data_IF_331905538471
#
_entry.id   IF_331905538471
#
_cell.length_a   1.000
_cell.length_b   1.000
_cell.length_c   1.000
_cell.angle_alpha   90.00
_cell.angle_beta   90.00
_cell.angle_gamma   90.00
#
_symmetry.space_group_name_H-M   'P 1'
#
loop_
_entity.id
_entity.type
_entity.pdbx_description
1 polymer ?
#
# COMPACT_ATOMS: atom_id res chain seq x y z
N UNK A 1 15.50 -14.11 3.00
CA UNK A 1 16.55 -13.17 2.98
C UNK A 1 16.89 -11.71 2.77
N UNK A 2 15.95 -11.40 1.71
CA UNK A 2 15.98 -10.14 1.73
C UNK A 2 16.05 -8.58 3.34
N UNK A 3 14.90 -9.60 3.77
CA UNK A 3 14.42 -8.49 5.06
C UNK A 3 15.79 -8.52 6.16
N UNK A 4 16.60 -9.78 6.20
CA UNK A 4 17.70 -9.88 7.40
C UNK A 4 18.66 -8.77 6.92
N UNK A 5 19.00 -8.50 5.76
CA UNK A 5 20.05 -7.87 4.91
C UNK A 5 19.82 -6.27 5.12
N UNK A 6 18.30 -6.17 4.62
CA UNK A 6 18.46 -4.85 4.71
C UNK A 6 17.87 -4.39 6.52
N UNK A 7 17.52 -5.26 7.25
CA UNK A 7 17.56 -5.05 8.84
C UNK A 7 19.24 -4.36 9.11
N UNK A 8 20.08 -5.43 8.69
CA UNK A 8 21.68 -5.02 9.04
C UNK A 8 21.64 -3.64 8.55
N UNK A 9 21.68 -3.48 7.15
CA UNK A 9 21.82 -2.22 6.73
C UNK A 9 21.17 -1.18 7.28
N UNK A 10 20.58 -1.28 7.58
CA UNK A 10 19.48 -0.15 8.81
C UNK A 10 20.32 0.06 9.85
N UNK A 11 20.37 -1.33 10.69
CA UNK A 11 20.87 -0.98 11.85
C UNK A 11 22.28 -0.17 12.16
N UNK A 12 22.85 -0.19 11.06
CA UNK A 12 24.32 -0.26 10.53
C UNK A 12 24.35 1.43 10.28
N UNK A 13 23.44 1.41 9.17
CA UNK A 13 23.02 3.49 8.76
C UNK A 13 22.86 4.36 10.23
N UNK A 14 21.54 3.84 10.95
CA UNK A 14 21.27 4.32 12.35
C UNK A 14 21.96 4.81 13.22
N UNK A 15 23.21 3.52 13.29
CA UNK A 15 24.83 3.76 14.19
C UNK A 15 25.57 4.79 13.51
N UNK A 16 25.54 4.40 12.49
CA UNK A 16 27.50 5.15 11.79
C UNK A 16 26.64 6.64 10.56
N UNK A 17 25.31 6.94 10.74
CA UNK A 17 24.91 7.92 9.67
C UNK A 17 24.59 8.84 11.02
N UNK A 18 23.95 8.56 12.12
CA UNK A 18 23.17 9.45 12.92
C UNK A 18 23.37 9.06 14.43
N UNK A 19 24.30 8.18 14.52
CA UNK A 19 24.96 8.35 15.81
C UNK A 19 24.45 7.57 16.76
N UNK A 20 23.36 6.78 16.66
CA UNK A 20 22.37 6.42 17.56
C UNK A 20 22.98 5.14 18.74
N UNK A 21 23.19 4.95 19.11
CA UNK A 21 23.52 3.65 20.39
C UNK A 21 22.62 2.36 20.38
N UNK A 22 23.06 0.89 20.25
CA UNK A 22 22.50 -0.17 19.65
C UNK A 22 20.95 -0.08 20.42
N UNK A 23 21.31 0.26 22.09
CA UNK A 23 19.37 -0.15 22.57
C UNK A 23 18.36 0.85 22.05
N UNK A 24 19.01 2.25 21.42
CA UNK A 24 17.58 3.01 21.22
C UNK A 24 17.65 2.73 19.39
N UNK A 25 18.09 2.26 18.77
CA UNK A 25 18.01 0.98 17.52
C UNK A 25 17.66 0.25 17.73
N UNK A 26 17.35 -1.00 18.17
CA UNK A 26 16.86 -1.78 18.78
C UNK A 26 14.88 -1.52 19.10
N UNK A 27 14.88 -0.53 19.58
CA UNK A 27 13.51 0.30 20.24
C UNK A 27 13.14 0.83 19.39
N UNK A 28 13.88 1.85 18.25
CA UNK A 28 13.46 2.30 17.47
C UNK A 28 12.77 1.31 15.99
N UNK A 29 13.39 0.32 16.14
CA UNK A 29 13.10 -0.64 15.01
C UNK A 29 11.83 -1.49 15.92
N UNK A 30 11.61 -1.88 16.85
CA UNK A 30 10.43 -2.50 17.48
C UNK A 30 9.15 -1.35 17.28
N UNK A 31 9.69 0.12 17.57
CA UNK A 31 8.49 0.88 17.09
C UNK A 31 7.78 1.19 15.63
N UNK A 32 9.00 1.08 14.79
CA UNK A 32 8.96 1.07 12.86
C UNK A 32 8.35 -0.57 12.84
N UNK A 33 8.47 -1.47 12.97
CA UNK A 33 8.03 -2.91 12.86
C UNK A 33 7.30 -3.30 13.47
N UNK A 34 6.92 -2.62 14.93
CA UNK A 34 5.93 -3.63 15.88
C UNK A 34 4.85 -2.85 15.73
N UNK A 35 4.83 -1.80 15.09
CA UNK A 35 3.34 -0.83 14.28
C UNK A 35 2.89 -2.12 12.75
N UNK A 36 3.35 -2.90 12.42
CA UNK A 36 3.06 -4.12 11.53
C UNK A 36 1.80 -5.07 11.92
N UNK A 37 2.08 -4.82 13.50
CA UNK A 37 1.03 -5.83 14.35
C UNK A 37 -0.46 -4.55 14.18
N UNK A 38 -0.06 -3.44 14.74
CA UNK A 38 -1.29 -2.73 14.09
C UNK A 38 -1.70 -2.55 13.13
N UNK A 39 -0.87 -2.87 12.09
CA UNK A 39 -1.08 -2.97 10.25
C UNK A 39 -2.01 -4.07 10.44
N UNK A 40 -2.09 -5.41 10.93
CA UNK A 40 -2.65 -6.72 11.18
C UNK A 40 -3.37 -6.63 12.27
N UNK A 41 -3.54 -5.20 12.69
CA UNK A 41 -4.84 -4.88 13.51
C UNK A 41 -5.67 -4.26 12.52
N UNK A 42 -5.56 -3.20 11.55
CA UNK A 42 -5.93 -2.46 11.10
C UNK A 42 -6.33 -3.25 9.91
N UNK A 43 -5.65 -4.52 9.24
CA UNK A 43 -6.63 -5.41 8.25
C UNK A 43 -7.61 -5.72 9.38
N UNK A 44 -7.63 -6.32 10.09
CA UNK A 44 -8.41 -7.16 11.43
C UNK A 44 -9.51 -6.04 11.37
N UNK A 45 -9.64 -4.60 11.31
CA UNK A 45 -10.51 -3.48 11.49
C UNK A 45 -11.21 -3.16 10.11
N UNK A 46 -10.41 -3.50 9.20
CA UNK A 46 -10.79 -3.52 7.23
C UNK A 46 -11.92 -4.29 6.69
N UNK A 47 -11.54 -5.52 7.36
CA UNK A 47 -12.36 -7.14 7.26
C UNK A 47 -14.13 -6.64 8.37
N UNK A 48 -14.24 -5.38 8.71
CA UNK A 48 -15.24 -5.32 10.19
C UNK A 48 -15.99 -4.58 9.43
N UNK A 49 -15.34 -3.24 8.40
CA UNK A 49 -16.25 -2.37 8.50
C UNK A 49 -15.99 -2.10 6.63
N UNK A 50 -16.72 -2.81 5.84
CA UNK A 50 -16.77 -2.79 4.24
C UNK A 50 -18.03 -2.43 4.74
N UNK A 51 -18.22 -1.21 4.12
CA UNK A 51 -19.63 -0.49 3.58
C UNK A 51 -18.72 1.20 2.86
N UNK A 52 -18.36 1.72 3.15
CA UNK A 52 -17.82 3.13 3.02
C UNK A 52 -16.48 3.21 2.60
N UNK A 53 -15.80 2.44 2.55
CA UNK A 53 -13.95 2.70 1.88
C UNK A 53 -13.88 3.09 0.48
N UNK A 54 -14.77 4.26 -0.21
CA UNK A 54 -14.61 5.21 -1.22
C UNK A 54 -14.32 6.65 -0.70
N UNK A 55 -13.93 6.80 -0.12
CA UNK A 55 -13.90 8.22 0.19
C UNK A 55 -11.60 8.81 0.22
N UNK A 56 -11.36 8.83 -0.67
CA UNK A 56 -9.69 9.30 -0.86
C UNK A 56 -9.67 10.34 0.81
N UNK A 57 -10.52 10.98 1.00
CA UNK A 57 -10.04 11.99 1.89
C UNK A 57 -9.83 11.20 3.01
N UNK A 58 -10.38 9.65 3.09
CA UNK A 58 -10.48 9.36 4.92
C UNK A 58 -8.98 8.26 4.93
N UNK A 59 -8.85 8.04 3.38
CA UNK A 59 -7.31 7.19 3.37
C UNK A 59 -5.97 8.17 3.36
N UNK A 60 -6.30 9.43 2.95
CA UNK A 60 -5.16 10.28 3.62
C UNK A 60 -5.40 10.57 4.74
N UNK A 61 -6.15 10.75 5.73
CA UNK A 61 -6.50 10.77 7.02
C UNK A 61 -5.79 9.57 7.91
N UNK A 62 -6.29 8.45 7.43
CA UNK A 62 -5.64 7.73 8.18
C UNK A 62 -4.19 7.19 8.01
N UNK A 63 -3.97 7.61 6.59
CA UNK A 63 -2.06 7.28 6.68
C UNK A 63 -1.28 8.74 7.26
N UNK A 64 -2.10 9.48 7.16
CA UNK A 64 -1.70 10.96 7.98
C UNK A 64 -1.78 10.57 9.50
N UNK A 65 -2.18 9.78 9.76
CA UNK A 65 -2.12 9.02 11.78
C UNK A 65 -1.96 8.11 11.91
N UNK A 66 -1.43 7.04 10.90
CA UNK A 66 -0.45 6.08 10.93
C UNK A 66 1.18 6.74 10.97
N UNK A 67 1.31 7.73 9.82
CA UNK A 67 3.25 8.06 9.85
C UNK A 67 3.11 9.33 10.89
N UNK A 68 1.96 9.74 11.42
CA UNK A 68 2.24 10.61 12.47
C UNK A 68 2.54 9.71 14.26
N UNK A 69 2.07 8.83 13.66
CA UNK A 69 2.13 7.92 14.87
C UNK A 69 3.68 7.12 15.42
N UNK A 70 4.00 6.77 14.51
CA UNK A 70 4.82 5.68 14.50
C UNK A 70 6.56 6.98 14.41
N UNK A 71 6.17 8.48 13.38
CA UNK A 71 7.41 9.66 13.90
C UNK A 71 6.98 10.32 14.92
N UNK A 72 5.55 10.13 16.12
CA UNK A 72 5.50 10.68 16.99
C UNK A 72 6.47 10.36 18.12
N UNK A 73 5.90 8.58 18.08
CA UNK A 73 6.74 7.71 19.07
C UNK A 73 7.82 7.41 18.81
N UNK A 74 8.63 7.66 18.03
CA UNK A 74 10.09 8.07 17.61
C UNK A 74 10.74 9.48 18.06
N UNK A 75 9.71 10.04 17.79
CA UNK A 75 10.17 11.64 18.67
C UNK A 75 9.85 11.68 20.28
N UNK A 76 8.94 11.16 20.63
CA UNK A 76 9.00 10.53 22.34
C UNK A 76 10.22 9.95 22.87
N UNK A 77 10.41 8.90 21.94
CA UNK A 77 11.79 7.86 22.43
C UNK A 77 12.99 8.64 22.40
N UNK A 78 13.13 9.57 21.86
CA UNK A 78 14.62 9.90 21.49
C UNK A 78 14.40 10.89 22.72
N UNK A 79 13.65 11.76 22.92
CA UNK A 79 13.20 12.98 23.94
C UNK A 79 13.99 12.34 25.09
N UNK A 80 12.77 10.57 25.20
CA UNK A 80 13.48 10.01 26.35
C UNK A 80 15.01 9.46 27.20
N UNK A 81 15.53 10.05 25.72
CA UNK A 81 17.27 9.45 25.96
C UNK A 81 18.14 10.71 25.74
N UNK A 82 16.96 11.66 25.80
CA UNK A 82 17.75 13.50 26.02
C UNK A 82 18.24 13.80 24.31
N UNK A 83 18.00 13.24 23.63
CA UNK A 83 18.07 13.98 22.28
C UNK A 83 16.78 14.64 22.11
N UNK A 84 17.28 16.04 21.91
CA UNK A 84 15.93 17.28 21.36
C UNK A 84 16.47 17.85 19.71
N UNK A 85 16.11 17.00 19.03
CA UNK A 85 16.22 17.04 17.29
C UNK A 85 15.04 17.08 16.53
N UNK A 86 14.34 18.16 16.49
CA UNK A 86 13.28 17.89 16.09
C UNK A 86 13.32 17.10 14.31
N UNK A 87 14.32 17.36 13.45
CA UNK A 87 14.17 16.29 12.31
C UNK A 87 14.49 15.00 12.84
N UNK A 88 15.08 14.62 13.54
CA UNK A 88 16.18 13.29 13.60
C UNK A 88 14.85 12.23 13.54
N UNK A 89 13.62 12.28 14.26
CA UNK A 89 12.76 11.14 14.32
C UNK A 89 12.00 11.10 13.05
N UNK A 90 12.20 12.24 11.64
CA UNK A 90 11.98 12.17 10.32
C UNK A 90 13.52 11.56 9.52
N UNK A 91 14.21 11.66 10.13
CA UNK A 91 15.44 11.15 8.91
C UNK A 91 15.42 9.68 9.59
N UNK A 92 15.15 9.63 10.91
CA UNK A 92 15.07 7.69 11.26
C UNK A 92 14.08 7.39 10.24
N UNK A 93 13.04 7.73 10.28
CA UNK A 93 11.73 6.59 9.12
C UNK A 93 12.40 7.08 8.35
N UNK A 94 12.80 8.27 7.15
CA UNK A 94 13.35 8.36 6.10
C UNK A 94 14.30 6.99 5.72
N UNK A 95 15.48 7.13 6.68
CA UNK A 95 16.44 5.75 6.74
C UNK A 95 15.75 4.28 6.51
N UNK A 96 15.04 4.25 7.96
CA UNK A 96 13.88 2.57 7.63
C UNK A 96 13.77 3.00 6.34
N UNK A 97 13.24 3.21 6.36
CA UNK A 97 12.19 2.99 4.63
C UNK A 97 12.89 3.18 3.53
N UNK A 98 13.72 4.05 3.43
CA UNK A 98 15.40 3.53 2.26
C UNK A 98 15.56 2.37 2.40
N UNK A 99 15.84 1.61 3.25
CA UNK A 99 16.16 -0.13 2.94
C UNK A 99 15.04 -1.27 2.54
N UNK A 100 13.73 -0.59 2.96
CA UNK A 100 12.39 -1.51 2.89
C UNK A 100 11.68 -1.58 2.06
N UNK A 101 11.56 -0.10 1.20
CA UNK A 101 10.44 0.31 0.52
C UNK A 101 11.63 -0.45 -0.86
N UNK A 102 11.23 -0.97 -1.51
CA UNK A 102 11.36 -1.78 -3.15
C UNK A 102 11.40 -0.12 -3.97
N UNK A 103 11.77 -0.39 -4.94
CA UNK A 103 12.09 0.46 -6.41
C UNK A 103 10.74 0.11 -7.11
N UNK A 104 10.49 1.58 -7.10
CA UNK A 104 9.29 1.53 -8.38
C UNK A 104 9.73 0.62 -9.36
N UNK A 105 9.19 -0.18 -9.92
CA UNK A 105 9.49 -1.53 -11.54
C UNK A 105 9.05 -0.19 -12.42
N UNK A 106 8.08 0.11 -12.68
CA UNK A 106 7.95 1.43 -13.76
C UNK A 106 8.64 2.68 -14.00
N UNK A 107 9.55 3.27 -13.51
CA UNK A 107 10.56 4.40 -13.56
C UNK A 107 11.56 4.20 -13.05
N UNK A 108 11.88 2.55 -12.22
CA UNK A 108 13.25 2.44 -11.58
C UNK A 108 13.95 3.19 -10.46
N UNK A 109 13.20 3.87 -10.22
CA UNK A 109 13.75 5.32 -9.54
C UNK A 109 13.32 4.34 -7.86
N UNK A 110 14.35 4.85 -6.94
CA UNK A 110 14.78 4.42 -5.91
C UNK A 110 13.80 6.06 -4.97
N UNK A 111 13.10 5.38 -4.57
CA UNK A 111 11.72 5.87 -3.73
C UNK A 111 12.15 6.23 -2.19
N UNK A 112 12.88 7.13 -1.66
CA UNK A 112 14.07 6.53 -0.46
C UNK A 112 12.75 7.69 0.68
N UNK A 113 11.89 8.73 0.00
CA UNK A 113 10.88 9.49 1.08
C UNK A 113 9.67 9.01 1.36
N UNK A 114 9.26 9.05 2.68
CA UNK A 114 7.84 8.59 3.45
C UNK A 114 6.98 9.08 2.52
N UNK A 115 6.91 10.07 2.17
CA UNK A 115 5.78 10.91 0.96
C UNK A 115 5.58 9.81 -0.41
N UNK A 116 6.73 9.06 -0.58
CA UNK A 116 6.71 8.42 -2.15
C UNK A 116 6.03 6.64 -1.69
N UNK A 117 4.52 6.69 -1.46
CA UNK A 117 4.36 5.34 -0.96
C UNK A 117 4.42 4.19 -2.29
N UNK A 118 4.75 3.40 -2.20
CA UNK A 118 4.94 2.24 -3.42
C UNK A 118 3.35 1.31 -3.06
N UNK A 119 2.73 1.17 -4.07
CA UNK A 119 1.89 0.30 -3.57
C UNK A 119 2.72 -0.80 -4.33
N UNK A 120 1.82 -2.35 -4.02
CA UNK A 120 1.86 -3.40 -4.66
C UNK A 120 1.10 -3.40 -5.81
N UNK A 121 1.74 -4.18 -6.70
CA UNK A 121 1.01 -4.53 -8.11
C UNK A 121 0.13 -5.87 -8.15
N UNK A 122 -1.22 -5.69 -8.03
CA UNK A 122 -2.25 -6.91 -8.04
C UNK A 122 -1.84 -7.66 -8.70
N UNK A 123 -1.88 -9.00 -8.76
CA UNK A 123 -1.66 -10.21 -9.40
C UNK A 123 -2.84 -11.49 -9.31
N UNK A 124 -3.00 -11.82 -10.16
CA UNK A 124 -3.73 -12.95 -10.97
C UNK A 124 -4.51 -13.96 -9.84
N UNK A 125 -3.66 -14.40 -8.36
CA UNK A 125 -3.72 -15.26 -8.40
C UNK A 125 -3.81 -15.02 -6.50
N UNK A 126 -3.97 -13.81 -5.91
CA UNK A 126 -4.85 -13.77 -4.48
C UNK A 126 -3.23 -14.27 -3.58
N UNK A 127 -2.17 -14.71 -3.81
CA UNK A 127 -1.30 -14.90 -2.90
C UNK A 127 0.25 -15.23 -3.70
N UNK A 128 0.97 -14.10 -2.53
CA UNK A 128 2.42 -14.50 -2.27
C UNK A 128 3.49 -14.26 -3.84
N UNK A 129 4.11 -13.11 -3.10
CA UNK A 129 5.35 -12.59 -3.28
C UNK A 129 5.01 -11.47 -4.81
N UNK A 130 4.65 -9.92 -3.87
CA UNK A 130 4.59 -9.07 -5.17
C UNK A 130 6.13 -8.55 -5.83
N UNK A 131 6.10 -9.58 -7.01
CA UNK A 131 7.17 -9.47 -7.41
C UNK A 131 7.28 -7.57 -8.25
N UNK A 132 6.47 -6.83 -7.87
CA UNK A 132 6.53 -5.13 -8.71
C UNK A 132 5.98 -4.20 -7.22
N UNK A 133 6.27 -3.12 -7.36
CA UNK A 133 5.83 -1.78 -6.98
C UNK A 133 5.72 -1.15 -7.69
N UNK A 134 5.24 -0.06 -7.39
CA UNK A 134 4.39 0.99 -8.36
C UNK A 134 4.54 2.49 -7.33
N UNK A 135 5.15 3.46 -7.33
CA UNK A 135 5.33 4.30 -6.68
C UNK A 135 3.84 5.26 -7.14
N UNK A 136 3.78 6.14 -6.19
CA UNK A 136 2.31 7.24 -6.33
C UNK A 136 2.03 8.47 -7.38
N UNK A 137 3.44 8.52 -8.34
CA UNK A 137 4.21 9.00 -9.11
C UNK A 137 3.67 8.32 -10.29
N UNK A 138 3.98 7.45 -10.89
CA UNK A 138 3.94 6.38 -11.85
C UNK A 138 2.43 6.27 -12.08
N UNK A 139 1.17 6.06 -10.43
CA UNK A 139 -0.15 5.52 -11.11
C UNK A 139 -0.39 6.62 -11.48
N UNK A 140 0.03 7.95 -10.94
CA UNK A 140 -0.42 9.76 -11.61
C UNK A 140 -0.54 9.64 -12.58
N UNK A 141 0.55 9.46 -12.85
CA UNK A 141 0.99 9.73 -14.67
C UNK A 141 -0.28 8.35 -15.30
N UNK A 142 -0.30 7.30 -15.03
CA UNK A 142 -1.51 6.42 -15.54
C UNK A 142 -2.43 6.63 -15.80
N UNK A 143 -3.10 7.46 -14.84
CA UNK A 143 -4.64 8.26 -14.75
C UNK A 143 -4.43 9.31 -15.80
N UNK A 144 -3.49 10.24 -15.83
CA UNK A 144 -3.07 10.84 -16.94
C UNK A 144 -3.15 10.32 -18.47
N UNK A 145 -3.12 9.38 -18.41
CA UNK A 145 -3.27 8.48 -20.46
C UNK A 145 -1.95 8.69 -20.26
N UNK A 146 -0.84 8.68 -19.36
CA UNK A 146 0.98 8.54 -19.88
C UNK A 146 1.06 6.64 -19.82
N UNK A 147 1.41 6.50 -20.81
CA UNK A 147 1.45 5.14 -21.34
C UNK A 147 2.65 4.56 -20.11
N UNK A 148 2.83 4.38 -18.88
CA UNK A 148 3.31 3.78 -17.88
C UNK A 148 3.10 2.50 -17.84
N UNK A 149 2.38 1.89 -19.06
CA UNK A 149 2.05 0.16 -18.81
C UNK A 149 0.99 -0.46 -17.35
N UNK A 150 0.51 1.04 -16.34
CA UNK A 150 -0.24 0.68 -15.59
C UNK A 150 -1.88 0.99 -15.18
N UNK A 151 -2.91 0.01 -15.47
CA UNK A 151 -4.43 0.05 -15.67
C UNK A 151 -4.84 -0.31 -13.91
N UNK A 152 -6.48 -0.12 -14.60
CA UNK A 152 -7.14 0.17 -13.09
C UNK A 152 -8.00 -1.20 -13.25
N UNK A 153 -8.52 -2.00 -12.75
CA UNK A 153 -9.83 -2.81 -13.06
C UNK A 153 -10.78 -1.80 -12.27
N UNK A 154 -12.06 -1.79 -13.35
CA UNK A 154 -13.41 -1.39 -12.76
C UNK A 154 -13.85 -1.97 -11.58
N UNK A 155 -13.75 -2.80 -11.15
CA UNK A 155 -14.07 -3.74 -9.68
C UNK A 155 -12.97 -3.39 -8.66
N UNK A 156 -11.87 -3.17 -9.03
CA UNK A 156 -10.80 -3.39 -8.01
C UNK A 156 -10.66 -1.69 -7.36
N UNK A 157 -11.37 -0.43 -7.93
CA UNK A 157 -11.16 0.57 -7.97
C UNK A 157 -9.67 1.20 -7.97
N UNK A 158 -9.08 1.46 -7.10
CA UNK A 158 -7.82 2.25 -7.19
C UNK A 158 -6.37 1.28 -6.91
N UNK A 159 -6.57 0.98 -7.10
CA UNK A 159 -5.66 -0.78 -7.11
C UNK A 159 -4.85 -1.03 -8.67
N UNK A 160 -3.41 -0.69 -8.20
CA UNK A 160 -3.27 -0.59 -9.64
C UNK A 160 -2.69 -1.70 -10.14
N UNK A 161 -3.08 -2.28 -11.50
CA UNK A 161 -2.87 -3.93 -11.78
C UNK A 161 -1.70 -3.20 -13.14
N UNK A 162 -1.11 -4.19 -13.49
CA UNK A 162 -0.21 -4.20 -14.87
C UNK A 162 -1.17 -4.26 -16.27
N UNK A 163 -0.94 -3.24 -16.71
CA UNK A 163 -1.87 -3.44 -18.36
C UNK A 163 -2.23 -4.62 -19.04
N UNK A 164 -1.34 -5.01 -18.87
CA UNK A 164 -1.19 -6.45 -19.50
C UNK A 164 -1.87 -7.17 -19.43
N UNK A 165 -2.47 -7.21 -17.65
CA UNK A 165 -2.92 -8.59 -17.58
C UNK A 165 -4.73 -7.78 -17.04
N UNK A 166 -4.80 -6.92 -17.95
CA UNK A 166 -6.64 -5.84 -17.85
C UNK A 166 -6.93 -6.51 -19.62
N UNK A 167 -8.08 -7.13 -19.65
CA UNK A 167 -8.91 -6.88 -20.34
C UNK A 167 -9.57 -6.14 -21.31
N UNK A 168 -10.11 -5.87 -22.22
CA UNK A 168 -10.64 -4.83 -22.82
C UNK A 168 -11.50 -4.19 -22.61
N UNK A 169 -12.19 -4.48 -21.04
CA UNK A 169 -13.71 -3.91 -20.63
C UNK A 169 -12.54 -3.20 -19.10
N UNK A 170 -11.26 -3.31 -18.88
CA UNK A 170 -10.81 -3.01 -18.07
C UNK A 170 -10.94 -4.08 -17.06
N UNK A 171 -11.21 -5.36 -17.16
CA UNK A 171 -11.22 -6.26 -15.84
C UNK A 171 -10.06 -7.03 -15.60
N UNK A 172 -9.65 -6.97 -14.41
CA UNK A 172 -8.52 -8.16 -13.81
C UNK A 172 -9.33 -9.16 -14.19
N UNK A 173 -8.06 -10.47 -14.00
CA UNK A 173 -7.73 -11.64 -14.09
C UNK A 173 -9.16 -12.31 -13.36
N UNK A 174 -9.65 -11.83 -11.91
CA UNK A 174 -10.43 -12.44 -11.09
C UNK A 174 -11.66 -11.93 -11.18
N UNK A 175 -12.24 -10.77 -11.75
CA UNK A 175 -13.48 -10.00 -12.27
C UNK A 175 -13.30 -10.27 -14.04
N UNK A 176 -12.70 -11.39 -14.69
CA UNK A 176 -12.85 -11.26 -15.81
C UNK A 176 -14.04 -11.86 -16.40
N UNK A 177 -15.01 -11.00 -17.52
CA UNK A 177 -16.41 -11.71 -17.38
C UNK A 177 -17.55 -11.04 -16.28
N UNK A 178 -17.21 -10.34 -15.77
CA UNK A 178 -17.96 -9.03 -14.79
C UNK A 178 -18.83 -8.13 -15.29
N UNK A 179 -18.72 -7.85 -16.55
CA UNK A 179 -18.87 -6.58 -17.01
C UNK A 179 -19.57 -7.19 -18.51
N UNK A 180 -19.88 -8.65 -18.31
CA UNK A 180 -20.61 -8.98 -19.54
C UNK A 180 -21.36 -10.19 -18.86
N UNK A 181 -23.21 -10.13 -19.05
CA UNK A 181 -23.95 -11.30 -18.93
C UNK A 181 -23.74 -12.28 -20.03
N UNK A 182 -23.58 -13.15 -19.30
CA UNK A 182 -23.69 -14.72 -20.39
C UNK A 182 -25.09 -14.56 -20.82
N UNK A 183 -25.33 -15.52 -21.91
CA UNK A 183 -27.00 -15.76 -22.16
C UNK A 183 -27.46 -15.91 -21.30
N UNK A 184 -27.07 -17.25 -20.99
CA UNK A 184 -27.72 -18.16 -19.58
C UNK A 184 -28.24 -16.68 -18.31
N UNK A 185 -26.90 -16.31 -18.14
CA UNK A 185 -27.17 -14.71 -16.87
C UNK A 185 -28.23 -14.21 -17.79
N UNK A 186 -28.56 -13.70 -19.02
CA UNK A 186 -29.32 -12.91 -19.50
C UNK A 186 -30.81 -13.19 -19.30
N UNK A 187 -31.35 -14.67 -20.06
CA UNK A 187 -32.32 -15.43 -19.71
C UNK A 187 -32.48 -15.19 -17.92
N UNK A 188 -31.90 -15.49 -17.15
CA UNK A 188 -32.00 -15.46 -15.86
C UNK A 188 -32.52 -14.22 -15.15
N UNK A 189 -32.01 -12.90 -15.61
CA UNK A 189 -31.89 -11.62 -15.29
C UNK A 189 -33.78 -11.35 -15.77
N UNK A 190 -33.80 -11.78 -17.24
CA UNK A 190 -35.11 -11.70 -18.33
C UNK A 190 -36.14 -12.49 -17.01
N UNK A 191 -36.01 -13.76 -16.89
CA UNK A 191 -37.23 -14.60 -15.80
C UNK A 191 -37.42 -13.70 -14.52
N UNK A 192 -36.45 -13.21 -13.84
CA UNK A 192 -36.64 -12.49 -12.65
C UNK A 192 -37.32 -11.43 -12.93
N UNK A 193 -37.22 -10.58 -13.89
CA UNK A 193 -38.03 -9.37 -14.28
C UNK A 193 -39.30 -9.71 -14.05
N UNK A 194 -39.60 -10.56 -15.36
CA UNK A 194 -40.91 -10.99 -15.55
C UNK A 194 -41.88 -11.83 -14.18
N UNK A 195 -40.89 -12.37 -13.93
CA UNK A 195 -41.87 -12.96 -12.09
C UNK A 195 -42.04 -11.95 -11.73
N UNK A 196 -41.45 -10.80 -11.16
CA UNK A 196 -41.70 -9.52 -10.17
C UNK A 196 -42.21 -8.44 -11.01
N UNK A 197 -42.81 -8.44 -12.23
CA UNK A 197 -43.29 -7.25 -12.96
C UNK A 197 -44.78 -7.86 -13.51
N UNK A 198 -45.37 -9.30 -13.63
CA UNK A 198 -46.33 -10.32 -14.04
C UNK A 198 -47.62 -9.86 -13.38
N UNK A 199 -47.39 -9.04 -12.51
CA UNK A 199 -48.90 -8.66 -11.08
C UNK A 199 -48.85 -7.51 -10.93
N UNK A 200 -48.07 -6.77 -11.69
CA UNK A 200 -47.82 -5.11 -11.67
C UNK A 200 -49.28 -4.09 -12.30
#
# INVERSE_FOLDING_TARGET
MFQLENLHKTQLALHVNLGLNQQLIESILCIAFGYSVLQDLIEDFQDGLMDDASDPSYNEELNQICDMGVVRKIDDLLRQFGIFNPNLAHQVISLIYSHFVPNCSYCGREHHSVMNFVRPVAYHDGYTQFQYWVCDSCVTQSRREMNVGIGFCWCCGDQPHDIRDLNNQNECPIHYGESSYSEEELEDMESYIEYHTKDS
#
